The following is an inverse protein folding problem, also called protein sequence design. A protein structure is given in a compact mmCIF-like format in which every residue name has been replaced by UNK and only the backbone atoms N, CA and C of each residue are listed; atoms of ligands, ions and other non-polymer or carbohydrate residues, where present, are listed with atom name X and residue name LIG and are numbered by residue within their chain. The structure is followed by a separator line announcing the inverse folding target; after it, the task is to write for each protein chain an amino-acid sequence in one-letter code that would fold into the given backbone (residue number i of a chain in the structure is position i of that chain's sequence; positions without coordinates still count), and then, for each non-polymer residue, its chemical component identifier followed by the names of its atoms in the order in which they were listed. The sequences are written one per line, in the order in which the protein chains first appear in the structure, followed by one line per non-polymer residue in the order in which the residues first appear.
data_IF_900737701164
#
_entry.id   IF_900737701164
#
_cell.length_a   1.000
_cell.length_b   1.000
_cell.length_c   1.000
_cell.angle_alpha   90.00
_cell.angle_beta   90.00
_cell.angle_gamma   90.00
#
_symmetry.space_group_name_H-M   'P 1'
#
loop_
_entity.id
_entity.type
_entity.pdbx_description
1 polymer ?
#
# COMPACT_ATOMS: atom_id res chain seq x y z
N UNK A 1 -4.18 5.59 3.88
CA UNK A 1 -3.93 4.96 2.47
C UNK A 1 -4.32 5.68 1.03
N UNK A 2 -4.34 6.23 0.35
CA UNK A 2 -4.74 6.78 -0.71
C UNK A 2 -4.58 5.55 -1.66
N UNK A 3 -6.19 5.32 -2.23
CA UNK A 3 -5.78 3.79 -3.55
C UNK A 3 -6.52 4.48 -4.83
N UNK A 4 -6.05 3.92 -5.38
CA UNK A 4 -6.47 4.27 -6.86
C UNK A 4 -6.50 3.48 -7.88
N UNK A 5 -6.98 3.80 -9.02
CA UNK A 5 -6.90 2.61 -10.21
C UNK A 5 -6.21 3.52 -11.22
N UNK A 6 -4.81 2.67 -11.99
CA UNK A 6 -4.02 3.29 -13.12
C UNK A 6 -5.32 3.67 -14.54
N UNK A 7 -5.04 4.38 -15.21
CA UNK A 7 -6.13 4.33 -16.16
C UNK A 7 -5.43 5.68 -17.36
N UNK A 8 -5.15 5.32 -18.69
CA UNK A 8 -4.57 5.91 -19.07
C UNK A 8 -5.84 6.92 -19.94
N UNK A 9 -5.21 7.65 -20.69
CA UNK A 9 -5.85 8.59 -21.24
C UNK A 9 -7.15 8.25 -22.16
N UNK A 10 -6.80 7.36 -22.96
CA UNK A 10 -7.88 6.27 -23.81
C UNK A 10 -8.60 5.94 -22.61
N UNK A 11 -8.37 5.16 -22.02
CA UNK A 11 -9.27 4.13 -20.75
C UNK A 11 -10.38 5.22 -20.15
N UNK A 12 -9.81 6.49 -19.95
CA UNK A 12 -10.68 7.96 -19.03
C UNK A 12 -11.42 8.53 -20.11
N UNK A 13 -11.10 7.92 -21.50
CA UNK A 13 -12.38 8.66 -22.37
C UNK A 13 -13.08 7.49 -22.67
N UNK A 14 -12.61 6.22 -23.19
CA UNK A 14 -13.90 5.04 -23.34
C UNK A 14 -14.87 5.17 -22.37
N UNK A 15 -14.27 5.09 -20.71
CA UNK A 15 -15.35 5.18 -19.96
C UNK A 15 -16.29 6.40 -19.86
N UNK A 16 -15.41 6.95 -20.33
CA UNK A 16 -16.12 8.69 -20.00
C UNK A 16 -17.60 8.98 -21.23
N UNK A 17 -17.39 7.99 -22.22
CA UNK A 17 -18.41 8.13 -23.26
C UNK A 17 -19.28 6.73 -23.19
N UNK A 18 -18.57 5.75 -22.56
CA UNK A 18 -19.89 4.39 -21.43
C UNK A 18 -20.74 4.56 -21.07
N UNK A 19 -20.40 5.88 -19.95
CA UNK A 19 -20.97 6.49 -19.29
C UNK A 19 -21.94 7.70 -19.51
N UNK A 20 -22.00 7.95 -20.80
CA UNK A 20 -22.70 8.92 -21.50
C UNK A 20 -22.56 10.52 -20.76
N UNK A 21 -21.18 10.54 -21.06
CA UNK A 21 -20.16 11.70 -20.93
C UNK A 21 -20.59 12.49 -19.53
N UNK A 22 -20.21 11.40 -18.53
CA UNK A 22 -20.33 11.60 -16.85
C UNK A 22 -18.62 12.53 -16.73
N UNK A 23 -19.15 12.99 -16.03
CA UNK A 23 -18.62 14.24 -15.05
C UNK A 23 -16.79 13.97 -15.21
N UNK A 24 -15.55 14.75 -15.31
CA UNK A 24 -14.53 14.59 -14.83
C UNK A 24 -14.39 14.30 -13.48
N UNK A 25 -14.79 14.73 -12.31
CA UNK A 25 -15.18 14.80 -10.53
C UNK A 25 -15.80 13.08 -10.96
N UNK A 26 -16.37 12.81 -11.45
CA UNK A 26 -17.17 11.14 -11.36
C UNK A 26 -16.08 10.72 -11.45
N UNK A 27 -15.69 10.52 -12.44
CA UNK A 27 -14.71 9.66 -13.11
C UNK A 27 -13.14 9.50 -12.14
N UNK A 28 -12.97 10.51 -11.69
CA UNK A 28 -11.71 10.72 -10.80
C UNK A 28 -12.34 10.01 -9.65
N UNK A 29 -13.63 10.18 -8.81
CA UNK A 29 -13.95 9.61 -7.38
C UNK A 29 -14.24 8.47 -7.92
N UNK A 30 -14.20 8.02 -9.04
CA UNK A 30 -14.63 6.92 -8.85
C UNK A 30 -13.04 5.76 -9.21
N UNK A 31 -12.55 6.57 -9.76
CA UNK A 31 -10.93 6.01 -9.84
C UNK A 31 -9.78 6.38 -8.72
N UNK A 32 -10.46 7.42 -7.71
CA UNK A 32 -9.58 7.57 -6.57
C UNK A 32 -10.57 7.37 -5.66
N UNK A 33 -10.15 5.85 -4.93
CA UNK A 33 -11.55 5.69 -3.73
C UNK A 33 -10.86 4.98 -2.23
N UNK A 34 -11.27 5.39 -1.14
CA UNK A 34 -11.30 4.27 -0.07
C UNK A 34 -11.40 2.71 -0.09
N UNK A 35 -12.47 2.34 -0.77
CA UNK A 35 -12.79 0.70 -0.64
C UNK A 35 -13.36 0.55 -2.27
N UNK A 36 -13.11 -0.62 -2.69
CA UNK A 36 -13.43 -1.07 -3.91
C UNK A 36 -15.06 -1.00 -4.42
N UNK A 37 -15.92 -1.38 -3.21
CA UNK A 37 -17.16 -2.09 -2.61
C UNK A 37 -17.84 -0.85 -2.26
N UNK A 38 -17.38 0.43 -2.12
CA UNK A 38 -18.21 1.55 -1.56
C UNK A 38 -18.61 2.18 -2.70
N UNK A 39 -19.29 3.36 -2.66
CA UNK A 39 -20.04 4.57 -3.56
C UNK A 39 -20.97 4.32 -4.23
N UNK A 40 -21.09 4.62 -4.93
CA UNK A 40 -22.66 4.67 -6.13
C UNK A 40 -22.18 3.27 -7.25
N UNK A 41 -23.21 2.37 -7.88
CA UNK A 41 -23.01 1.50 -8.66
C UNK A 41 -22.47 1.83 -10.39
N UNK A 42 -22.64 3.48 -10.42
CA UNK A 42 -21.82 3.84 -11.32
C UNK A 42 -21.11 3.92 -11.01
N UNK A 43 -20.16 4.29 -10.08
CA UNK A 43 -18.70 4.21 -9.44
C UNK A 43 -17.79 2.72 -9.52
N UNK A 44 -18.40 1.90 -9.04
CA UNK A 44 -18.12 0.41 -9.40
C UNK A 44 -18.18 0.15 -10.43
N UNK A 45 -19.72 0.26 -11.46
CA UNK A 45 -19.07 -0.23 -12.63
C UNK A 45 -17.96 0.04 -13.52
N UNK A 46 -17.41 1.32 -13.16
CA UNK A 46 -16.49 2.59 -13.59
C UNK A 46 -14.94 1.83 -13.48
N UNK A 47 -14.78 1.56 -11.64
CA UNK A 47 -13.66 0.74 -11.95
C UNK A 47 -13.46 -0.35 -12.26
N UNK A 48 -14.65 -1.50 -12.06
CA UNK A 48 -15.12 -2.78 -12.63
C UNK A 48 -14.05 -2.64 -14.45
N UNK A 49 -14.20 -1.55 -14.91
CA UNK A 49 -13.87 -1.33 -16.31
C UNK A 49 -13.13 -1.04 -16.87
N UNK A 50 -12.53 -0.24 -15.92
CA UNK A 50 -11.09 0.59 -15.51
C UNK A 50 -9.90 -0.68 -15.69
N UNK A 51 -10.53 -1.67 -14.04
CA UNK A 51 -9.73 -2.85 -13.92
C UNK A 51 -9.55 -3.93 -15.27
N UNK A 52 -10.48 -4.18 -16.09
CA UNK A 52 -10.90 -4.89 -17.47
C UNK A 52 -10.13 -4.19 -18.43
N UNK A 53 -10.15 -3.70 -18.32
CA UNK A 53 -8.44 -2.55 -19.75
C UNK A 53 -7.30 -2.52 -18.71
N UNK A 54 -6.92 -3.09 -17.86
CA UNK A 54 -5.47 -3.21 -17.10
C UNK A 54 -5.10 -2.27 -16.27
N UNK A 55 -6.17 -1.34 -16.22
CA UNK A 55 -5.86 -0.92 -14.87
C UNK A 55 -5.10 -1.63 -13.86
N UNK A 56 -4.56 -0.86 -13.00
CA UNK A 56 -4.16 -1.80 -11.61
C UNK A 56 -4.31 -0.66 -10.40
N UNK A 57 -4.90 -1.09 -9.47
CA UNK A 57 -5.12 -1.11 -8.02
C UNK A 57 -3.24 -0.62 -7.67
N UNK A 58 -3.23 1.05 -7.04
CA UNK A 58 -1.93 1.53 -6.71
C UNK A 58 -2.50 1.74 -5.63
N UNK A 59 -1.42 2.24 -4.21
CA UNK A 59 -2.15 2.52 -3.24
C UNK A 59 -0.44 3.33 -2.69
N UNK A 60 -0.69 4.59 -2.52
CA UNK A 60 -0.01 5.72 -2.10
C UNK A 60 -0.28 5.03 -0.32
N UNK A 61 1.45 5.31 -0.23
CA UNK A 61 2.05 5.27 1.05
C UNK A 61 2.76 6.25 1.42
N UNK A 62 3.23 7.01 2.61
CA UNK A 62 4.58 6.97 3.15
C UNK A 62 6.06 6.36 1.99
N UNK A 63 6.99 7.18 1.59
CA UNK A 63 7.78 6.12 1.21
C UNK A 63 8.56 5.31 2.56
N UNK A 64 8.99 4.29 2.52
CA UNK A 64 9.22 3.47 3.57
C UNK A 64 10.41 2.31 2.38
N UNK A 65 11.72 2.63 3.02
CA UNK A 65 12.53 2.00 1.64
C UNK A 65 12.70 0.32 2.53
N UNK A 66 13.01 -0.40 1.96
CA UNK A 66 12.66 -1.86 2.65
C UNK A 66 13.21 -2.53 1.84
N UNK A 67 14.77 -2.94 2.41
CA UNK A 67 15.82 -3.92 1.57
C UNK A 67 16.20 -5.61 2.33
N UNK A 68 16.01 -5.86 0.97
CA UNK A 68 16.52 -7.36 1.41
C UNK A 68 17.50 -7.59 1.04
N UNK A 69 18.59 -7.48 1.85
CA UNK A 69 19.91 -7.33 1.80
C UNK A 69 20.64 -8.69 1.47
N UNK A 70 21.94 -8.82 1.09
CA UNK A 70 22.49 -10.26 0.75
C UNK A 70 23.05 -10.97 2.27
N UNK A 71 23.01 -10.25 3.18
CA UNK A 71 23.56 -10.80 4.55
C UNK A 71 22.64 -11.97 4.88
N UNK A 72 20.97 -11.98 4.51
CA UNK A 72 19.99 -12.70 5.22
C UNK A 72 19.02 -11.64 5.80
N UNK A 73 19.36 -10.69 6.20
CA UNK A 73 18.02 -9.75 6.88
C UNK A 73 17.40 -9.21 6.01
N UNK A 74 16.20 -8.86 6.18
CA UNK A 74 15.26 -7.25 6.17
C UNK A 74 15.44 -6.36 6.57
N UNK A 75 15.53 -4.71 5.97
CA UNK A 75 15.46 -3.90 6.64
C UNK A 75 14.08 -2.97 6.59
N UNK A 76 13.79 -1.95 7.09
CA UNK A 76 13.23 -1.41 6.53
C UNK A 76 12.98 -0.08 7.71
N UNK A 77 13.21 1.31 6.97
CA UNK A 77 13.34 2.38 7.42
C UNK A 77 12.18 3.23 7.71
N UNK A 78 11.89 3.61 8.88
CA UNK A 78 10.43 4.48 8.70
C UNK A 78 11.31 5.74 8.77
N UNK A 79 9.88 6.89 8.07
CA UNK A 79 9.92 8.23 8.21
C UNK A 79 10.02 8.71 9.74
N UNK A 80 9.99 8.21 10.53
CA UNK A 80 9.75 8.53 12.31
C UNK A 80 11.36 8.11 12.75
N UNK A 81 12.69 7.40 12.08
CA UNK A 81 13.47 7.33 12.21
C UNK A 81 13.74 5.86 12.93
N UNK A 82 12.85 5.17 12.88
CA UNK A 82 13.01 3.94 13.13
C UNK A 82 13.26 2.74 12.28
N UNK A 83 13.99 1.64 13.09
CA UNK A 83 14.58 0.72 11.80
C UNK A 83 13.80 -0.39 12.80
N UNK A 84 13.08 -1.13 11.47
CA UNK A 84 12.81 -2.90 11.77
C UNK A 84 13.73 -3.10 11.26
N UNK A 85 14.42 -4.71 11.59
CA UNK A 85 15.52 -5.58 10.79
C UNK A 85 14.82 -7.21 11.56
N UNK A 86 14.74 -7.89 10.71
CA UNK A 86 14.19 -9.01 10.62
C UNK A 86 15.55 -10.14 9.91
N UNK A 87 15.74 -11.39 10.88
CA UNK A 87 16.53 -12.28 10.01
C UNK A 87 15.97 -13.14 9.51
N UNK A 88 16.06 -13.57 8.17
CA UNK A 88 15.33 -14.76 6.78
C UNK A 88 15.27 -15.92 7.27
N UNK A 89 16.76 -16.21 8.08
CA UNK A 89 17.11 -17.65 8.31
C UNK A 89 16.06 -18.08 9.44
N UNK A 90 16.20 -16.88 10.79
CA UNK A 90 15.51 -17.65 11.73
C UNK A 90 13.88 -17.10 12.12
N UNK A 91 14.07 -16.07 11.35
CA UNK A 91 12.66 -15.29 11.62
C UNK A 91 12.62 -14.32 13.13
N UNK A 92 13.77 -14.12 13.36
CA UNK A 92 14.22 -13.10 14.51
C UNK A 92 13.67 -11.66 14.01
N UNK A 93 12.86 -10.63 15.18
CA UNK A 93 12.97 -9.54 14.32
C UNK A 93 13.25 -8.52 15.33
N UNK A 94 14.22 -7.34 15.23
CA UNK A 94 13.86 -5.91 16.45
C UNK A 94 13.63 -5.60 15.48
N UNK A 95 13.20 -4.33 16.56
CA UNK A 95 12.59 -3.27 15.84
C UNK A 95 14.07 -2.02 17.42
N UNK A 96 14.47 -1.01 15.96
CA UNK A 96 15.53 0.32 16.44
C UNK A 96 14.78 1.19 16.72
N UNK A 97 14.37 2.20 18.24
CA UNK A 97 14.32 3.35 17.91
C UNK A 97 15.14 4.34 17.25
N UNK A 98 14.65 5.61 17.28
CA UNK A 98 15.49 6.78 16.69
C UNK A 98 16.81 6.99 17.37
N UNK A 99 17.22 6.65 18.20
CA UNK A 99 18.33 6.15 19.26
C UNK A 99 19.11 5.40 18.88
N UNK A 100 18.89 4.69 18.30
CA UNK A 100 18.92 3.11 18.40
C UNK A 100 19.14 1.78 19.34
N UNK A 101 18.04 2.48 20.29
CA UNK A 101 18.11 1.55 21.09
C UNK A 101 16.62 0.14 20.64
N UNK A 102 16.84 -1.41 21.20
CA UNK A 102 16.11 -1.70 20.67
C UNK A 102 14.61 -1.98 21.54
N UNK A 103 13.49 -1.17 20.84
CA UNK A 103 12.40 -1.05 21.49
C UNK A 103 11.53 -2.47 21.50
N UNK A 104 12.05 -3.43 20.77
CA UNK A 104 11.14 -4.49 20.57
C UNK A 104 12.10 -5.78 19.98
N UNK A 105 11.96 -6.70 20.35
CA UNK A 105 12.56 -8.20 20.34
C UNK A 105 11.54 -9.24 20.01
N UNK A 106 11.41 -9.55 19.14
CA UNK A 106 10.33 -10.67 18.66
C UNK A 106 11.55 -12.07 17.96
N UNK A 107 11.61 -13.42 18.95
CA UNK A 107 12.21 -14.30 18.02
C UNK A 107 11.45 -14.94 17.55
N UNK A 108 11.68 -15.83 16.45
CA UNK A 108 10.76 -16.69 15.32
C UNK A 108 9.86 -16.78 15.15
N UNK A 109 9.69 -15.10 14.64
CA UNK A 109 8.36 -14.67 14.46
C UNK A 109 7.59 -15.24 13.21
N UNK A 110 6.48 -15.44 13.23
CA UNK A 110 5.74 -15.68 12.05
C UNK A 110 5.49 -14.57 10.98
N UNK A 111 5.11 -14.85 9.80
CA UNK A 111 4.80 -13.62 8.98
C UNK A 111 3.67 -13.02 9.19
N UNK A 112 2.67 -14.02 9.73
CA UNK A 112 1.41 -12.90 10.46
C UNK A 112 1.62 -12.21 11.64
N UNK A 113 2.24 -11.88 12.24
CA UNK A 113 2.84 -11.46 13.44
C UNK A 113 4.23 -9.80 12.75
N UNK A 114 3.80 -10.03 11.70
CA UNK A 114 5.00 -8.83 11.17
C UNK A 114 4.53 -7.65 11.23
N UNK A 115 3.24 -7.96 10.67
CA UNK A 115 1.86 -6.44 10.89
C UNK A 115 1.89 -6.03 11.85
N UNK A 116 1.42 -6.28 13.11
CA UNK A 116 1.85 -5.65 14.21
C UNK A 116 3.09 -5.29 14.72
N UNK A 117 4.47 -5.95 14.26
CA UNK A 117 5.15 -5.16 14.68
C UNK A 117 5.63 -4.41 13.82
N UNK A 118 5.61 -4.18 12.61
CA UNK A 118 5.22 -3.21 11.75
C UNK A 118 4.26 -1.98 12.05
N UNK A 119 3.43 -1.85 12.81
CA UNK A 119 2.18 -1.15 13.60
C UNK A 119 3.20 -0.32 14.81
N UNK A 120 3.54 -0.99 15.48
CA UNK A 120 4.79 -0.41 16.19
C UNK A 120 5.63 -0.01 16.08
N UNK A 121 6.05 -0.10 14.95
CA UNK A 121 7.34 0.21 14.48
C UNK A 121 6.92 1.72 14.18
N UNK A 122 5.79 1.87 13.40
CA UNK A 122 5.41 3.08 12.94
C UNK A 122 4.76 4.20 14.05
N UNK A 123 4.51 3.28 15.45
CA UNK A 123 3.79 4.15 16.48
C UNK A 123 4.81 4.99 17.40
N UNK A 124 5.80 4.35 17.50
CA UNK A 124 7.43 5.18 18.24
C UNK A 124 7.65 6.72 17.23
#
# INVERSE_FOLDING_TARGET
MERFITATKETRELITKAFRGISRQTLWRALYFEDINKGTDTERKIRKMALNRGGIIMVVSPEMETMHDADGYMRQYYPNGVMLEADKTTGDVKVYDRDGNVSLSVEHAKISKLNEIQHHAKSL
#
